data_IF_755467099136
#
_entry.id   IF_755467099136
#
_cell.length_a   1.000
_cell.length_b   1.000
_cell.length_c   1.000
_cell.angle_alpha   90.00
_cell.angle_beta   90.00
_cell.angle_gamma   90.00
#
_symmetry.space_group_name_H-M   'P 1'
#
loop_
_entity.id
_entity.type
_entity.pdbx_description
1 polymer ?
#
# COMPACT_ATOMS: atom_id res chain seq x y z
N UNK A 1 14.62 24.64 -5.09
CA UNK A 1 14.53 23.08 -5.46
C UNK A 1 16.06 23.27 -5.03
N UNK A 2 16.29 21.74 -4.47
CA UNK A 2 17.98 21.20 -4.77
C UNK A 2 18.28 21.19 -5.60
N UNK A 3 17.95 21.03 -7.03
CA UNK A 3 18.47 21.30 -8.27
C UNK A 3 18.92 22.62 -8.52
N UNK A 4 18.21 23.50 -8.47
CA UNK A 4 18.72 24.98 -8.63
C UNK A 4 20.05 25.71 -7.74
N UNK A 5 19.68 24.71 -6.78
CA UNK A 5 21.02 25.04 -5.69
C UNK A 5 22.83 24.62 -6.34
N UNK A 6 22.44 22.86 -6.67
CA UNK A 6 23.68 22.48 -7.37
C UNK A 6 24.17 22.94 -8.85
N UNK A 7 22.70 23.31 -9.80
CA UNK A 7 23.47 24.39 -10.27
C UNK A 7 23.71 26.02 -10.00
N UNK A 8 23.33 26.38 -9.39
CA UNK A 8 24.04 27.54 -8.48
C UNK A 8 25.41 27.49 -8.06
N UNK A 9 25.69 26.41 -7.69
CA UNK A 9 27.20 25.69 -7.19
C UNK A 9 28.15 25.30 -8.02
N UNK A 10 27.43 24.68 -9.04
CA UNK A 10 28.63 24.20 -10.19
C UNK A 10 27.84 24.33 -11.59
N UNK A 11 28.15 25.69 -12.10
CA UNK A 11 27.62 26.25 -13.06
C UNK A 11 28.32 25.84 -14.57
N UNK A 12 29.42 24.85 -14.22
CA UNK A 12 30.26 24.48 -15.85
C UNK A 12 29.84 23.14 -16.16
N UNK A 13 29.51 22.55 -14.60
CA UNK A 13 29.00 20.88 -14.61
C UNK A 13 27.51 20.85 -15.05
N UNK A 14 27.88 20.18 -16.85
CA UNK A 14 25.85 19.25 -17.34
C UNK A 14 26.17 18.42 -17.08
N UNK A 15 25.03 17.97 -15.88
CA UNK A 15 24.47 16.84 -15.35
C UNK A 15 23.22 16.04 -16.47
N UNK A 16 23.82 14.96 -17.66
CA UNK A 16 23.03 14.77 -18.17
C UNK A 16 21.61 13.84 -17.59
N UNK A 17 20.51 14.06 -17.72
CA UNK A 17 19.57 13.55 -17.00
C UNK A 17 19.16 14.08 -16.07
N UNK A 18 19.85 15.31 -15.10
CA UNK A 18 19.43 15.99 -14.17
C UNK A 18 18.10 16.34 -13.69
N UNK A 19 17.62 17.42 -15.34
CA UNK A 19 16.32 17.36 -15.62
C UNK A 19 14.91 16.50 -15.49
N UNK A 20 15.17 15.27 -15.52
CA UNK A 20 14.68 13.89 -15.65
C UNK A 20 14.61 13.46 -14.06
N UNK A 21 15.74 13.69 -13.29
CA UNK A 21 15.34 13.60 -11.89
C UNK A 21 14.26 13.63 -10.45
N UNK A 22 14.31 12.54 -10.04
CA UNK A 22 12.57 12.70 -9.09
C UNK A 22 13.46 13.69 -8.11
N UNK A 23 12.37 14.39 -8.22
CA UNK A 23 12.04 16.39 -7.45
C UNK A 23 11.91 16.27 -6.69
N UNK A 24 10.90 15.07 -5.87
CA UNK A 24 10.38 14.95 -4.70
C UNK A 24 10.16 13.31 -3.68
N UNK A 25 10.24 13.51 -2.80
CA UNK A 25 10.46 11.92 -2.04
C UNK A 25 9.17 10.85 -2.23
N UNK A 26 8.28 11.35 -2.58
CA UNK A 26 7.18 10.32 -3.01
C UNK A 26 7.45 10.06 -4.63
N UNK A 27 7.98 11.03 -5.66
CA UNK A 27 8.20 10.65 -7.13
C UNK A 27 9.62 9.56 -6.88
N UNK A 28 10.60 9.50 -5.96
CA UNK A 28 11.54 9.38 -5.63
C UNK A 28 10.95 7.51 -5.25
N UNK A 29 9.91 6.91 -4.31
CA UNK A 29 9.39 6.13 -3.89
C UNK A 29 8.47 5.57 -5.29
N UNK A 30 7.83 6.30 -5.94
CA UNK A 30 7.15 5.52 -6.73
C UNK A 30 8.12 5.05 -7.69
N UNK A 31 9.16 5.48 -8.16
CA UNK A 31 10.22 5.38 -9.35
C UNK A 31 10.87 4.11 -8.79
N UNK A 32 11.08 3.63 -7.19
CA UNK A 32 11.53 2.78 -6.64
C UNK A 32 11.03 1.60 -6.26
N UNK A 33 9.44 1.50 -6.62
CA UNK A 33 8.57 0.76 -6.06
C UNK A 33 8.19 1.11 -4.84
N UNK A 34 8.68 1.26 -4.03
CA UNK A 34 8.54 1.46 -2.12
C UNK A 34 7.79 2.32 -1.69
N UNK A 35 6.84 2.92 -2.86
CA UNK A 35 5.57 3.85 -2.45
C UNK A 35 4.67 3.50 -1.44
N UNK A 36 4.39 4.22 -0.15
CA UNK A 36 3.65 3.46 0.73
C UNK A 36 2.48 3.80 1.15
N UNK A 37 2.32 5.24 0.31
CA UNK A 37 1.08 6.24 0.56
C UNK A 37 -0.54 5.87 -0.19
N UNK A 38 -0.40 4.30 -0.59
CA UNK A 38 -1.61 4.22 -1.16
C UNK A 38 -1.51 2.52 -0.52
N UNK A 39 -0.67 1.92 -0.20
CA UNK A 39 -0.53 0.32 -0.16
C UNK A 39 -0.80 0.15 1.82
N UNK A 40 -0.88 1.26 2.74
CA UNK A 40 -1.50 0.72 4.04
C UNK A 40 -2.75 1.45 3.86
N UNK A 41 -3.50 0.63 4.22
CA UNK A 41 -4.91 1.19 4.51
C UNK A 41 -5.17 1.69 6.61
N UNK A 42 -5.24 2.97 6.48
CA UNK A 42 -5.64 3.29 8.08
C UNK A 42 -7.15 2.76 8.87
N UNK A 43 -7.14 1.92 9.29
CA UNK A 43 -9.08 1.23 9.95
C UNK A 43 -8.49 1.92 11.32
N UNK A 44 -10.09 2.07 11.74
CA UNK A 44 -10.06 2.30 12.96
C UNK A 44 -10.85 1.35 13.86
N UNK A 45 -10.46 1.14 14.87
CA UNK A 45 -11.45 -0.10 15.54
C UNK A 45 -11.60 0.34 17.26
N UNK A 46 -12.72 -0.11 17.29
CA UNK A 46 -13.42 -0.09 19.26
C UNK A 46 -12.45 -1.15 20.14
N UNK A 47 -11.76 0.03 20.93
CA UNK A 47 -11.24 -1.12 21.85
C UNK A 47 -11.41 -1.97 22.68
N UNK A 48 -13.16 -1.88 22.58
CA UNK A 48 -13.88 -3.38 23.57
C UNK A 48 -13.79 -4.31 22.70
N UNK A 49 -14.92 -4.29 21.62
CA UNK A 49 -14.93 -5.44 20.63
C UNK A 49 -14.26 -5.58 19.78
N UNK A 50 -13.75 -4.76 19.36
CA UNK A 50 -12.55 -5.03 18.44
C UNK A 50 -12.92 -4.78 16.77
N UNK A 51 -14.24 -4.34 16.87
CA UNK A 51 -14.87 -3.83 15.68
C UNK A 51 -14.30 -2.95 14.66
N UNK A 52 -13.84 -3.09 13.79
CA UNK A 52 -13.48 -2.43 12.46
C UNK A 52 -14.19 -1.83 11.51
N UNK A 53 -13.29 -0.18 11.55
CA UNK A 53 -14.66 0.87 10.59
C UNK A 53 -13.42 1.33 9.40
N UNK A 54 -13.79 1.76 8.42
CA UNK A 54 -13.18 2.65 7.37
C UNK A 54 -13.44 4.05 7.81
N UNK A 55 -12.42 4.62 7.15
CA UNK A 55 -11.74 6.01 7.56
C UNK A 55 -12.88 6.79 7.11
N UNK A 56 -13.88 5.95 5.76
CA UNK A 56 -14.97 6.80 5.15
C UNK A 56 -16.11 7.24 5.93
N UNK A 57 -16.20 5.93 6.72
CA UNK A 57 -17.41 5.98 7.73
C UNK A 57 -17.77 7.00 8.74
N UNK A 58 -16.10 7.57 9.32
CA UNK A 58 -15.93 8.76 10.34
C UNK A 58 -16.84 9.75 10.45
N UNK A 59 -16.87 10.29 9.12
CA UNK A 59 -17.77 11.30 9.52
C UNK A 59 -19.83 11.04 9.29
N UNK A 60 -19.72 9.85 9.00
CA UNK A 60 -21.20 9.67 8.91
C UNK A 60 -22.00 9.17 10.02
N UNK A 61 -20.96 8.95 10.98
CA UNK A 61 -20.86 8.20 12.59
C UNK A 61 -21.75 9.47 13.09
N UNK A 62 -23.17 9.16 13.79
CA UNK A 62 -24.02 10.28 14.57
C UNK A 62 -23.37 10.29 15.58
N UNK A 63 -22.54 9.26 16.34
CA UNK A 63 -22.14 9.55 18.25
C UNK A 63 -20.76 8.88 18.13
N UNK A 64 -19.92 9.12 18.95
CA UNK A 64 -18.60 8.72 19.23
C UNK A 64 -18.66 7.37 19.85
N UNK A 65 -20.36 6.63 20.26
CA UNK A 65 -20.36 5.27 20.86
C UNK A 65 -19.76 3.89 19.59
N UNK A 66 -19.59 3.05 20.15
CA UNK A 66 -19.73 2.04 18.92
C UNK A 66 -20.79 1.60 18.07
N UNK A 67 -20.87 1.16 16.66
CA UNK A 67 -22.03 0.95 16.45
C UNK A 67 -22.89 -0.40 16.65
N UNK A 68 -21.93 -1.39 17.47
CA UNK A 68 -22.37 -2.46 18.17
C UNK A 68 -23.13 -2.54 19.02
N UNK A 69 -24.80 -2.66 19.43
CA UNK A 69 -26.18 -2.27 20.22
C UNK A 69 -25.36 -3.15 22.11
N UNK A 70 -24.38 -4.05 21.61
CA UNK A 70 -23.66 -4.59 23.28
C UNK A 70 -22.76 -4.32 23.23
N UNK A 71 -22.42 -3.43 22.70
CA UNK A 71 -20.59 -2.46 23.09
C UNK A 71 -20.99 -0.75 23.35
N UNK A 72 -20.59 -0.43 24.77
CA UNK A 72 -20.28 0.69 25.44
C UNK A 72 -19.14 1.60 24.93
N UNK A 73 -18.13 0.96 23.69
CA UNK A 73 -16.97 1.45 23.79
C UNK A 73 -17.31 2.71 22.54
N UNK A 74 -16.27 3.62 23.02
CA UNK A 74 -15.83 4.87 22.26
C UNK A 74 -15.05 4.51 21.02
N UNK A 75 -15.57 5.25 19.51
CA UNK A 75 -15.16 5.08 18.49
C UNK A 75 -14.43 5.91 18.34
N UNK A 76 -14.06 7.46 18.64
CA UNK A 76 -13.49 8.90 18.42
C UNK A 76 -13.62 9.78 19.18
N UNK A 77 -12.80 10.69 19.38
CA UNK A 77 -12.99 11.92 19.98
C UNK A 77 -13.00 12.76 18.93
N UNK A 78 -14.02 13.95 20.01
CA UNK A 78 -13.90 15.32 19.07
C UNK A 78 -12.98 16.31 19.80
N UNK A 79 -12.05 17.28 18.93
CA UNK A 79 -11.74 18.53 19.37
C UNK A 79 -11.97 19.74 18.64
N UNK A 80 -12.35 20.63 19.14
CA UNK A 80 -12.43 21.67 18.78
C UNK A 80 -11.36 22.59 18.14
N UNK A 81 -11.48 22.54 17.31
CA UNK A 81 -10.16 23.31 16.30
C UNK A 81 -10.28 24.93 16.57
N UNK A 82 -9.40 25.74 16.29
CA UNK A 82 -9.18 27.31 16.93
C UNK A 82 -10.29 28.16 15.53
N UNK A 83 -10.43 27.78 14.50
CA UNK A 83 -11.58 28.40 13.63
C UNK A 83 -12.89 27.81 14.12
N UNK A 84 -13.15 27.16 14.77
CA UNK A 84 -14.46 26.61 15.68
C UNK A 84 -14.88 25.41 14.77
N UNK A 85 -14.55 24.81 14.07
CA UNK A 85 -14.16 23.55 13.35
C UNK A 85 -14.18 22.27 14.24
N UNK A 86 -14.52 21.39 13.90
CA UNK A 86 -14.41 20.21 14.62
C UNK A 86 -14.07 19.27 14.08
N UNK A 87 -12.89 18.67 14.73
CA UNK A 87 -12.16 17.45 14.26
C UNK A 87 -12.41 16.29 15.04
N UNK A 88 -12.71 15.24 14.20
CA UNK A 88 -12.91 13.91 14.87
C UNK A 88 -11.49 13.22 14.75
N UNK A 89 -11.27 12.63 15.87
CA UNK A 89 -9.89 11.30 16.30
C UNK A 89 -10.59 10.38 16.32
N UNK A 90 -10.23 9.15 15.67
CA UNK A 90 -10.20 7.80 15.78
C UNK A 90 -9.34 7.26 17.32
N UNK A 91 -10.13 6.23 18.35
CA UNK A 91 -9.15 6.48 19.41
C UNK A 91 -7.78 5.60 19.59
N UNK A 92 -8.42 4.74 18.57
CA UNK A 92 -7.42 3.13 18.10
C UNK A 92 -7.67 3.35 16.79
N UNK A 93 -6.43 3.67 16.02
CA UNK A 93 -6.17 3.07 14.80
C UNK A 93 -5.49 2.51 14.19
N UNK A 94 -5.52 1.33 13.59
CA UNK A 94 -4.80 -0.09 13.01
C UNK A 94 -4.31 0.55 11.69
N UNK A 95 -3.21 0.25 11.06
CA UNK A 95 -2.79 0.04 9.84
C UNK A 95 -2.92 -1.22 9.43
N UNK A 96 -3.48 -1.60 8.16
CA UNK A 96 -4.37 -2.89 7.66
C UNK A 96 -3.22 -2.94 6.48
N UNK A 97 -3.27 -4.20 5.76
CA UNK A 97 -2.79 -4.14 4.29
C UNK A 97 -3.34 -5.00 3.70
N UNK A 98 -4.20 -5.28 2.75
CA UNK A 98 -4.73 -6.63 2.24
C UNK A 98 -4.14 -7.82 2.22
N UNK A 99 -4.06 -9.26 2.92
CA UNK A 99 -2.90 -10.04 2.55
C UNK A 99 -2.24 -10.13 0.44
N UNK A 100 -3.65 -10.17 -0.50
CA UNK A 100 -3.06 -10.38 -1.62
C UNK A 100 -2.66 -9.22 -2.09
N UNK A 101 -2.75 -8.02 -1.48
CA UNK A 101 -1.73 -6.88 -1.95
C UNK A 101 -0.64 -6.85 -1.37
N UNK A 102 -0.70 -7.52 -0.14
CA UNK A 102 0.79 -7.66 0.61
C UNK A 102 1.73 -8.61 -0.41
N UNK A 103 0.77 -9.88 -0.46
CA UNK A 103 1.79 -10.60 -1.52
C UNK A 103 2.12 -10.66 -3.24
N UNK A 104 1.28 -9.67 -3.41
CA UNK A 104 1.67 -9.32 -4.83
C UNK A 104 2.62 -8.51 -4.79
N UNK A 105 2.58 -7.45 -3.96
CA UNK A 105 3.84 -6.61 -3.65
C UNK A 105 5.23 -7.10 -3.26
N UNK A 106 5.15 -8.41 -2.31
CA UNK A 106 6.41 -9.46 -2.01
C UNK A 106 6.84 -9.37 -3.59
N UNK A 107 6.10 -10.49 -4.27
CA UNK A 107 6.22 -11.16 -5.36
C UNK A 107 6.80 -10.43 -6.15
N UNK A 108 6.47 -9.04 -6.69
CA UNK A 108 6.83 -8.53 -7.21
C UNK A 108 7.79 -8.25 -7.76
N UNK A 109 9.13 -7.90 -6.14
CA UNK A 109 9.80 -8.03 -6.07
C UNK A 109 11.44 -8.62 -6.70
N UNK A 110 12.66 -7.41 -7.55
CA UNK A 110 13.19 -8.30 -8.32
C UNK A 110 13.93 -9.55 -7.40
N UNK A 111 14.42 -10.39 -7.87
CA UNK A 111 14.98 -11.59 -6.77
C UNK A 111 14.52 -12.14 -5.91
N UNK A 112 13.00 -11.74 -5.42
CA UNK A 112 12.16 -12.04 -4.43
C UNK A 112 11.81 -13.77 -4.88
N UNK A 113 11.29 -14.16 -6.05
CA UNK A 113 10.59 -15.62 -6.74
C UNK A 113 12.22 -16.27 -6.65
N UNK A 114 13.00 -15.86 -7.16
CA UNK A 114 14.46 -16.77 -6.93
C UNK A 114 14.94 -17.37 -5.66
N UNK A 115 14.86 -16.07 -4.33
CA UNK A 115 14.85 -16.35 -2.64
C UNK A 115 13.73 -17.15 -2.51
N UNK A 116 12.45 -16.79 -2.74
CA UNK A 116 11.69 -17.89 -2.46
C UNK A 116 11.69 -19.73 -2.87
N UNK A 117 12.16 -19.71 -3.87
CA UNK A 117 12.81 -21.22 -4.48
C UNK A 117 14.19 -21.51 -4.56
N UNK A 118 14.68 -20.85 -3.08
CA UNK A 118 16.30 -21.17 -2.83
C UNK A 118 16.17 -22.29 -2.40
N UNK A 119 14.76 -22.80 -1.28
CA UNK A 119 15.26 -24.15 -1.04
C UNK A 119 14.79 -25.30 -1.86
N UNK A 120 14.65 -24.99 -3.44
CA UNK A 120 14.44 -26.01 -4.28
C UNK A 120 15.81 -26.88 -5.01
N UNK A 121 15.65 -27.86 -4.63
CA UNK A 121 16.74 -28.54 -4.78
C UNK A 121 16.46 -28.83 -6.43
N UNK A 122 18.11 -29.16 -7.32
CA UNK A 122 17.61 -29.46 -9.20
C UNK A 122 16.76 -30.32 -9.26
N UNK A 123 16.63 -31.63 -8.47
CA UNK A 123 15.74 -32.62 -8.53
C UNK A 123 13.98 -32.20 -8.30
N UNK A 124 13.81 -30.83 -7.62
CA UNK A 124 12.21 -30.87 -7.61
C UNK A 124 11.98 -30.27 -8.92
N UNK A 125 11.14 -30.85 -9.26
CA UNK A 125 10.05 -30.85 -10.56
C UNK A 125 8.90 -30.12 -9.88
N UNK A 126 7.87 -29.56 -10.95
CA UNK A 126 6.68 -28.79 -10.42
C UNK A 126 5.89 -30.22 -9.87
N UNK A 127 5.54 -30.73 -9.26
CA UNK A 127 4.72 -32.42 -9.27
C UNK A 127 3.25 -31.73 -9.25
N UNK A 128 2.53 -32.69 -9.68
CA UNK A 128 1.02 -32.62 -10.03
C UNK A 128 0.56 -31.04 -10.29
N UNK A 129 0.59 -30.90 -11.60
CA UNK A 129 -0.30 -29.54 -11.86
C UNK A 129 -1.64 -30.07 -11.28
N UNK A 130 -2.22 -29.24 -11.13
CA UNK A 130 -4.36 -29.49 -11.02
C UNK A 130 -4.79 -29.84 -12.38
N UNK A 131 -5.56 -31.38 -12.69
CA UNK A 131 -6.21 -31.27 -13.92
C UNK A 131 -6.50 -30.37 -14.57
N UNK A 132 -5.82 -30.29 -15.51
CA UNK A 132 -6.10 -29.26 -16.90
C UNK A 132 -7.03 -29.42 -17.81
N UNK A 133 -8.01 -29.94 -17.43
CA UNK A 133 -9.44 -30.59 -17.95
C UNK A 133 -10.01 -29.91 -18.87
N UNK A 134 -9.12 -28.60 -19.19
CA UNK A 134 -9.63 -27.31 -20.68
C UNK A 134 -8.37 -27.68 -21.32
N UNK A 135 -9.11 -28.14 -22.60
CA UNK A 135 -8.08 -27.67 -23.64
C UNK A 135 -7.29 -26.56 -23.52
N UNK A 136 -6.09 -26.21 -23.67
CA UNK A 136 -5.73 -25.05 -24.20
C UNK A 136 -5.76 -23.92 -25.08
N UNK A 137 -6.97 -24.17 -26.16
CA UNK A 137 -7.18 -23.85 -27.31
C UNK A 137 -8.29 -22.55 -26.42
N UNK A 138 -8.72 -22.73 -25.44
CA UNK A 138 -10.06 -21.89 -25.01
C UNK A 138 -9.29 -20.83 -23.66
N UNK A 139 -8.19 -20.70 -23.32
CA UNK A 139 -7.52 -20.41 -22.28
C UNK A 139 -7.56 -18.73 -22.65
N UNK A 140 -8.31 -17.64 -22.39
CA UNK A 140 -8.27 -16.31 -22.69
C UNK A 140 -6.57 -15.89 -23.19
N UNK A 141 -6.49 -15.33 -24.06
CA UNK A 141 -5.20 -14.29 -24.42
C UNK A 141 -5.08 -13.46 -23.11
N UNK A 142 -4.61 -14.10 -22.02
CA UNK A 142 -4.74 -12.81 -21.03
C UNK A 142 -2.75 -13.16 -20.87
N UNK A 143 -2.43 -11.82 -21.05
CA UNK A 143 -1.30 -11.43 -20.33
C UNK A 143 -0.16 -12.33 -20.99
N UNK A 144 0.15 -11.76 -22.28
CA UNK A 144 2.07 -11.45 -22.71
C UNK A 144 2.37 -10.62 -22.00
N UNK A 145 3.49 -10.70 -21.44
CA UNK A 145 4.22 -10.65 -20.81
C UNK A 145 5.13 -9.50 -21.83
N UNK A 146 4.18 -8.30 -22.03
CA UNK A 146 4.81 -6.71 -22.14
C UNK A 146 5.37 -6.23 -21.03
N UNK A 147 6.71 -6.62 -20.58
CA UNK A 147 7.20 -5.48 -19.87
C UNK A 147 7.56 -4.17 -20.88
N UNK A 148 6.74 -3.14 -20.30
CA UNK A 148 7.95 -1.93 -20.26
C UNK A 148 9.66 -1.98 -19.48
#
# INVERSE_FOLDING_TARGET
>A
SAQRQLQASHPEESFAGLDRFAQTLATVEKRLGVSTGGFITYLFCCRSCWDVHYPSELPKLLSPACSNPYCDGILYTVKRLSGGAEKRTPVLTVPFVPPSRAIRRMCLQPGKVQQWQHWRGPDDTSRRQPPTDVPCDNLIPSITCRLP
#
